data_IF_023609014844
#
_entry.id   IF_023609014844
#
_cell.length_a   1.000
_cell.length_b   1.000
_cell.length_c   1.000
_cell.angle_alpha   90.00
_cell.angle_beta   90.00
_cell.angle_gamma   90.00
#
_symmetry.space_group_name_H-M   'P 1'
#
loop_
_entity.id
_entity.type
_entity.pdbx_description
1 polymer ?
#
# COMPACT_ATOMS: atom_id res chain seq x y z
N UNK A 1 -6.19 0.01 15.59
CA UNK A 1 -7.44 -0.26 16.12
C UNK A 1 -8.01 -1.22 15.33
N UNK A 2 -8.32 -2.56 16.20
CA UNK A 2 -9.47 -3.90 15.17
C UNK A 2 -10.05 -3.79 15.80
N UNK A 3 -11.46 -3.97 15.24
CA UNK A 3 -12.50 -4.43 15.54
C UNK A 3 -13.52 -5.24 14.93
N UNK A 4 -14.65 -6.28 15.45
CA UNK A 4 -15.38 -6.87 14.57
C UNK A 4 -16.30 -6.70 13.45
N UNK A 5 -17.37 -6.74 12.81
CA UNK A 5 -18.31 -6.49 12.30
C UNK A 5 -19.04 -7.51 10.82
N UNK A 6 -19.77 -7.34 10.75
CA UNK A 6 -20.20 -8.13 9.63
C UNK A 6 -19.70 -8.45 8.54
N UNK A 7 -19.39 -9.39 7.80
CA UNK A 7 -18.39 -9.73 6.91
C UNK A 7 -19.61 -9.92 5.33
N UNK A 8 -21.13 -10.07 5.63
CA UNK A 8 -21.99 -10.35 4.42
C UNK A 8 -21.93 -9.20 3.84
N UNK A 9 -22.44 -9.44 2.62
CA UNK A 9 -22.27 -8.75 1.23
C UNK A 9 -21.32 -8.52 0.70
N UNK A 10 -20.50 -7.05 0.26
CA UNK A 10 -19.29 -6.61 -0.08
C UNK A 10 -18.69 -5.56 0.83
N UNK A 11 -18.09 -6.18 2.32
CA UNK A 11 -17.45 -5.04 3.04
C UNK A 11 -16.92 -3.93 2.41
N UNK A 12 -16.03 -4.40 1.10
CA UNK A 12 -14.98 -3.69 0.56
C UNK A 12 -15.65 -2.12 0.17
N UNK A 13 -16.90 -2.44 -0.45
CA UNK A 13 -17.81 -0.76 -0.86
C UNK A 13 -19.33 -0.83 0.04
N UNK A 14 -19.51 -1.31 0.91
CA UNK A 14 -20.59 -0.93 1.65
C UNK A 14 -20.62 -0.65 2.66
N UNK A 15 -19.55 -0.90 3.46
CA UNK A 15 -19.33 -0.25 4.95
C UNK A 15 -18.25 0.68 4.74
N UNK A 16 -19.02 1.79 5.48
CA UNK A 16 -18.14 3.08 5.77
C UNK A 16 -17.73 3.29 6.77
N UNK A 17 -16.26 2.97 7.27
CA UNK A 17 -15.86 2.83 8.38
C UNK A 17 -14.77 3.90 8.68
N UNK A 18 -14.26 4.58 9.35
CA UNK A 18 -13.13 5.77 9.64
C UNK A 18 -12.99 5.98 11.35
N UNK A 19 -11.97 6.70 11.31
CA UNK A 19 -11.59 7.39 13.20
C UNK A 19 -11.14 8.77 12.77
N UNK A 20 -11.84 9.19 14.13
CA UNK A 20 -11.37 10.68 14.13
C UNK A 20 -10.26 10.41 15.57
N UNK A 21 -8.96 10.71 15.30
CA UNK A 21 -8.05 10.86 16.34
C UNK A 21 -7.84 12.37 17.03
N UNK A 22 -7.86 12.84 18.32
CA UNK A 22 -8.24 13.96 19.13
C UNK A 22 -6.54 13.96 19.87
N UNK A 23 -5.90 14.97 19.80
CA UNK A 23 -4.82 15.74 20.70
C UNK A 23 -4.94 16.84 20.82
N UNK A 24 -5.45 17.61 22.52
CA UNK A 24 -5.59 18.29 22.79
C UNK A 24 -6.76 19.46 21.75
N UNK A 25 -6.48 20.30 20.91
CA UNK A 25 -7.57 20.71 20.21
C UNK A 25 -7.04 20.40 18.23
N UNK A 26 -6.61 19.44 18.62
CA UNK A 26 -6.17 18.86 17.10
C UNK A 26 -7.10 17.43 16.80
N UNK A 27 -7.55 17.67 15.55
CA UNK A 27 -8.13 16.37 15.29
C UNK A 27 -7.59 15.94 13.67
N UNK A 28 -7.82 14.41 13.66
CA UNK A 28 -6.85 14.14 12.31
C UNK A 28 -8.11 12.64 12.33
N UNK A 29 -8.55 13.04 11.27
CA UNK A 29 -9.59 11.90 10.80
C UNK A 29 -9.18 10.94 9.51
N UNK A 30 -8.91 9.33 9.61
CA UNK A 30 -7.80 8.53 8.60
C UNK A 30 -9.62 7.46 8.15
N UNK A 31 -9.16 7.23 7.33
CA UNK A 31 -9.71 6.19 6.45
C UNK A 31 -9.38 4.15 7.54
N UNK A 32 -10.70 3.90 7.71
CA UNK A 32 -10.55 2.54 8.26
C UNK A 32 -10.65 1.52 6.81
N UNK A 33 -10.59 0.45 7.21
CA UNK A 33 -10.43 -0.78 6.36
C UNK A 33 -10.86 -2.16 6.41
N UNK A 34 -11.59 -2.74 5.95
CA UNK A 34 -11.80 -4.29 5.87
C UNK A 34 -10.70 -4.84 5.65
N UNK A 35 -10.51 -5.96 6.35
CA UNK A 35 -8.86 -7.08 6.43
C UNK A 35 -9.43 -8.70 6.88
N UNK A 36 -10.98 -8.81 5.95
CA UNK A 36 -10.97 -10.21 6.02
C UNK A 36 -11.70 -10.73 7.22
N UNK A 37 -12.62 -11.41 7.24
CA UNK A 37 -12.94 -12.33 8.24
C UNK A 37 -13.98 -11.79 9.60
N UNK A 38 -14.83 -10.95 8.72
CA UNK A 38 -15.06 -9.46 9.76
C UNK A 38 -14.49 -8.75 10.48
N UNK A 39 -12.97 -8.97 10.01
CA UNK A 39 -12.61 -7.48 10.81
C UNK A 39 -12.37 -6.54 10.22
N UNK A 40 -12.48 -5.43 11.08
CA UNK A 40 -12.34 -3.89 10.17
C UNK A 40 -11.11 -3.37 11.46
N UNK A 41 -10.21 -2.19 10.43
CA UNK A 41 -9.11 -1.67 10.99
C UNK A 41 -8.86 -0.36 10.97
N UNK A 42 -8.39 0.71 11.26
CA UNK A 42 -8.28 1.59 11.62
C UNK A 42 -6.37 1.80 11.96
N UNK A 43 -5.72 2.73 11.32
CA UNK A 43 -4.25 2.72 11.33
C UNK A 43 -4.11 4.01 11.57
N UNK A 44 -3.14 4.79 12.53
CA UNK A 44 -3.05 6.01 12.41
C UNK A 44 -1.55 6.21 13.59
N UNK A 45 -0.84 6.87 12.75
CA UNK A 45 0.68 7.39 12.87
C UNK A 45 0.79 8.82 13.64
N UNK A 46 0.65 9.15 15.14
CA UNK A 46 0.81 10.16 15.89
C UNK A 46 2.15 10.90 15.56
N UNK A 47 2.01 11.87 15.26
CA UNK A 47 3.24 13.06 15.42
C UNK A 47 3.52 14.20 16.18
N UNK A 48 2.93 14.07 17.51
CA UNK A 48 2.60 14.73 18.85
C UNK A 48 2.89 13.85 20.28
N UNK A 49 3.75 13.99 20.89
CA UNK A 49 3.82 13.02 21.99
C UNK A 49 2.77 13.38 23.10
N UNK A 50 2.39 12.51 24.26
CA UNK A 50 0.94 12.73 25.21
C UNK A 50 -0.43 12.07 24.46
N UNK A 51 -1.25 12.16 25.32
CA UNK A 51 -2.67 11.84 25.62
C UNK A 51 -3.05 11.70 23.97
N UNK A 52 -4.06 10.98 23.60
CA UNK A 52 -4.44 10.75 22.34
C UNK A 52 -5.81 10.10 22.65
N UNK A 53 -6.64 10.70 21.92
CA UNK A 53 -8.06 9.82 21.92
C UNK A 53 -8.79 9.16 20.67
N UNK A 54 -9.35 8.42 20.47
CA UNK A 54 -10.26 8.04 19.36
C UNK A 54 -11.57 7.71 19.31
N UNK A 55 -12.64 8.51 18.33
CA UNK A 55 -13.92 7.69 18.06
C UNK A 55 -14.08 7.18 16.45
N UNK A 56 -14.39 6.09 17.19
CA UNK A 56 -15.06 5.39 15.26
C UNK A 56 -16.10 6.06 14.49
N UNK A 57 -16.26 6.12 13.37
CA UNK A 57 -17.56 6.48 12.50
C UNK A 57 -17.84 5.36 11.37
N UNK A 58 -19.12 4.96 11.48
CA UNK A 58 -19.49 4.00 10.55
C UNK A 58 -21.06 4.18 9.71
N UNK A 59 -21.33 3.17 9.37
CA UNK A 59 -22.63 3.39 9.18
C UNK A 59 -22.94 1.37 9.26
N UNK A 60 -22.41 0.88 10.26
CA UNK A 60 -22.60 -0.39 10.86
C UNK A 60 -22.89 0.24 12.77
N UNK A 61 -23.64 -0.69 13.10
CA UNK A 61 -23.71 -0.14 14.33
C UNK A 61 -22.62 -0.61 15.63
N UNK A 62 -22.61 -1.65 15.19
CA UNK A 62 -21.14 -2.44 15.87
C UNK A 62 -19.97 -1.97 15.69
N UNK A 63 -19.25 -0.64 14.44
CA UNK A 63 -18.50 -0.48 14.11
C UNK A 63 -18.42 0.81 14.72
N UNK A 64 -19.51 1.94 14.81
CA UNK A 64 -19.70 3.23 14.79
C UNK A 64 -19.69 4.00 16.64
N UNK A 65 -18.97 4.88 16.41
CA UNK A 65 -19.11 5.31 17.56
C UNK A 65 -18.46 5.02 18.90
N UNK A 66 -17.20 3.44 18.54
CA UNK A 66 -16.58 2.97 19.39
C UNK A 66 -15.05 3.97 20.00
N UNK A 67 -14.78 4.18 21.28
CA UNK A 67 -13.87 4.49 21.78
C UNK A 67 -12.89 3.78 22.13
N UNK A 68 -11.48 4.54 22.25
CA UNK A 68 -10.18 4.27 22.90
C UNK A 68 -9.28 5.40 23.32
N UNK A 69 -8.39 5.44 24.12
CA UNK A 69 -7.33 6.14 24.42
C UNK A 69 -6.23 5.34 24.18
N UNK A 70 -4.74 6.25 23.61
CA UNK A 70 -3.45 5.76 24.19
C UNK A 70 -2.16 7.01 24.40
N UNK A 71 -1.09 6.37 24.77
CA UNK A 71 0.03 7.61 25.07
C UNK A 71 0.97 7.43 23.54
N UNK A 72 1.14 8.73 23.25
CA UNK A 72 2.05 8.62 22.41
C UNK A 72 3.85 9.30 22.85
N UNK A 73 4.40 8.27 22.95
CA UNK A 73 5.63 7.97 24.23
C UNK A 73 6.13 8.79 22.98
N UNK A 74 7.84 8.74 23.54
CA UNK A 74 9.17 9.50 22.51
C UNK A 74 9.24 8.61 21.58
N UNK A 75 10.38 8.56 20.40
CA UNK A 75 10.11 7.85 19.50
C UNK A 75 11.73 6.97 20.11
N UNK A 76 11.32 5.84 19.48
CA UNK A 76 12.37 4.71 19.72
C UNK A 76 14.01 5.02 18.97
N UNK A 77 15.05 4.68 19.99
CA UNK A 77 16.34 4.70 18.78
C UNK A 77 16.34 4.48 17.66
N UNK A 78 16.61 5.11 16.54
CA UNK A 78 16.56 5.20 15.40
C UNK A 78 15.33 5.46 14.66
N UNK A 79 14.37 5.68 15.54
CA UNK A 79 13.00 5.89 14.38
C UNK A 79 12.87 7.89 14.83
N UNK A 80 13.36 8.15 13.28
CA UNK A 80 13.41 9.53 12.72
C UNK A 80 12.27 10.22 12.34
N UNK A 81 11.22 9.02 12.61
CA UNK A 81 9.75 9.55 11.58
C UNK A 81 9.87 9.71 10.23
N UNK A 82 8.45 9.67 9.50
CA UNK A 82 8.97 10.14 7.81
C UNK A 82 9.73 11.23 7.46
N UNK A 83 9.99 10.81 6.09
CA UNK A 83 10.80 11.51 5.03
C UNK A 83 9.74 12.83 4.28
N UNK A 84 10.10 14.00 4.86
CA UNK A 84 9.84 15.03 3.95
C UNK A 84 10.60 15.88 3.28
N UNK A 85 10.03 17.06 2.24
CA UNK A 85 10.91 17.67 1.46
C UNK A 85 11.57 19.11 2.75
N UNK A 86 12.81 18.99 2.78
CA UNK A 86 13.25 20.07 3.38
C UNK A 86 13.78 21.16 2.82
N UNK A 87 13.65 22.74 3.29
CA UNK A 87 13.43 23.38 2.14
C UNK A 87 13.01 23.14 0.53
N UNK A 88 13.90 23.56 -0.14
CA UNK A 88 13.33 23.88 -1.63
C UNK A 88 13.59 22.07 -2.58
N UNK A 89 15.36 21.86 -1.75
CA UNK A 89 15.19 21.22 -2.67
C UNK A 89 16.32 19.79 -1.92
N UNK A 90 16.04 19.72 -0.91
CA UNK A 90 16.77 18.26 0.25
C UNK A 90 15.23 17.78 0.86
N UNK A 91 15.82 16.77 1.84
CA UNK A 91 15.12 15.81 1.85
C UNK A 91 15.38 15.97 3.48
N UNK A 92 14.75 16.08 4.77
CA UNK A 92 15.13 15.46 6.21
C UNK A 92 14.05 14.14 7.07
N UNK A 93 14.38 13.75 7.62
CA UNK A 93 13.09 13.12 8.60
C UNK A 93 12.74 14.28 9.84
N UNK A 94 11.47 13.72 10.19
CA UNK A 94 10.69 14.80 11.07
C UNK A 94 11.14 14.72 12.46
N UNK A 95 12.60 14.09 12.41
CA UNK A 95 13.37 14.91 13.83
C UNK A 95 14.39 15.69 12.82
N UNK A 96 14.60 16.84 11.74
CA UNK A 96 15.39 17.26 11.16
C UNK A 96 16.80 16.25 11.17
N UNK A 97 16.85 15.28 11.01
CA UNK A 97 17.85 14.03 10.34
C UNK A 97 17.61 14.53 9.07
N UNK A 98 19.28 15.05 8.26
CA UNK A 98 18.85 14.89 6.71
C UNK A 98 18.89 13.46 5.96
N UNK A 99 18.45 13.36 4.85
CA UNK A 99 18.19 12.54 4.33
C UNK A 99 18.65 12.60 3.04
N UNK A 100 19.67 11.33 2.19
CA UNK A 100 19.93 11.63 1.20
C UNK A 100 19.67 10.44 0.64
N UNK A 101 19.31 10.62 -0.23
CA UNK A 101 18.12 9.22 -0.75
C UNK A 101 19.54 9.10 -1.99
N UNK A 102 19.70 7.09 -1.86
CA UNK A 102 20.55 6.57 -1.89
C UNK A 102 19.72 5.05 -2.78
N UNK A 103 19.06 4.84 -3.75
CA UNK A 103 17.95 4.14 -4.23
C UNK A 103 18.47 3.01 -5.32
N UNK A 104 17.63 2.23 -4.94
CA UNK A 104 17.78 0.66 -5.35
C UNK A 104 16.67 0.20 -6.02
N UNK A 105 16.16 -0.74 -7.11
CA UNK A 105 15.20 -1.20 -7.59
C UNK A 105 14.98 -2.90 -8.12
N UNK A 106 13.99 -2.99 -7.04
CA UNK A 106 13.35 -4.38 -7.14
C UNK A 106 11.88 -4.42 -7.53
N UNK A 107 11.75 -4.49 -8.84
CA UNK A 107 9.99 -3.97 -9.39
C UNK A 107 9.31 -4.84 -8.26
N UNK A 108 9.00 -6.42 -8.09
CA UNK A 108 7.88 -7.04 -7.87
C UNK A 108 8.80 -8.17 -6.68
N UNK A 109 9.74 -7.79 -6.22
CA UNK A 109 10.57 -8.64 -5.58
C UNK A 109 9.47 -9.42 -4.14
N UNK A 110 8.54 -8.67 -3.40
CA UNK A 110 7.66 -9.38 -3.21
C UNK A 110 6.72 -9.96 -3.56
N UNK A 111 6.49 -10.34 -4.33
CA UNK A 111 6.09 -11.40 -5.64
C UNK A 111 7.39 -12.71 -5.94
N UNK A 112 8.04 -12.79 -5.42
CA UNK A 112 9.10 -13.80 -5.70
C UNK A 112 9.05 -15.30 -4.89
N UNK A 113 8.04 -14.75 -4.09
CA UNK A 113 8.41 -16.05 -2.51
C UNK A 113 9.38 -15.85 -1.81
N UNK A 114 8.91 -16.26 -0.63
CA UNK A 114 9.72 -16.29 1.01
C UNK A 114 11.49 -16.28 0.89
N UNK A 115 11.78 -17.16 -0.14
CA UNK A 115 13.13 -17.44 -0.04
C UNK A 115 14.20 -16.65 -0.68
N UNK A 116 13.61 -15.76 -2.54
CA UNK A 116 13.83 -14.88 -2.92
C UNK A 116 13.73 -13.43 -2.21
N UNK A 117 12.61 -13.68 -1.06
CA UNK A 117 12.06 -12.24 -0.58
C UNK A 117 13.03 -12.19 0.71
N UNK A 118 13.55 -13.02 1.25
CA UNK A 118 14.18 -13.20 2.23
C UNK A 118 15.90 -12.73 1.85
N UNK A 119 16.32 -13.53 0.71
CA UNK A 119 16.97 -13.19 0.20
C UNK A 119 17.60 -11.58 -0.19
N UNK A 120 16.57 -10.93 -0.86
CA UNK A 120 16.47 -9.47 -0.87
C UNK A 120 16.87 -8.84 0.38
N UNK A 121 15.87 -8.95 1.26
CA UNK A 121 16.28 -8.18 2.60
C UNK A 121 17.41 -8.47 3.20
N UNK A 122 18.03 -9.44 3.34
CA UNK A 122 19.12 -9.85 3.41
C UNK A 122 20.74 -8.86 2.81
N UNK A 123 20.11 -9.01 1.39
CA UNK A 123 21.06 -8.11 0.23
C UNK A 123 20.67 -6.64 0.55
N UNK A 124 19.81 -6.53 0.70
CA UNK A 124 19.28 -5.01 1.17
C UNK A 124 20.27 -4.52 2.49
N UNK A 125 20.07 -5.23 3.56
CA UNK A 125 20.86 -4.94 4.55
C UNK A 125 22.39 -4.70 4.86
N UNK A 126 22.42 -5.62 3.76
CA UNK A 126 24.24 -5.10 3.47
C UNK A 126 24.48 -4.21 2.38
N UNK A 127 23.26 -3.93 1.72
CA UNK A 127 23.80 -2.81 0.41
C UNK A 127 23.90 -1.65 1.19
N UNK A 128 24.21 0.01 0.60
CA UNK A 128 24.16 1.20 0.35
C UNK A 128 23.00 1.40 0.16
N UNK A 129 21.82 0.86 0.17
CA UNK A 129 20.45 1.65 -0.24
C UNK A 129 19.54 1.50 0.77
N UNK A 130 19.18 3.50 0.84
CA UNK A 130 17.82 3.29 1.76
C UNK A 130 16.79 3.97 1.16
N UNK A 131 16.67 3.13 -0.29
CA UNK A 131 15.28 3.46 -0.70
C UNK A 131 14.82 1.98 -1.76
N UNK A 132 14.01 1.74 -1.47
CA UNK A 132 13.59 1.11 -2.69
C UNK A 132 12.39 1.01 -3.53
N UNK A 133 12.50 0.85 -4.89
CA UNK A 133 11.01 1.38 -5.41
C UNK A 133 10.32 -0.42 -5.69
N UNK A 134 8.80 -0.49 -5.40
CA UNK A 134 8.92 -1.95 -5.60
C UNK A 134 6.96 -1.44 -6.25
N UNK A 135 6.41 -2.45 -7.11
CA UNK A 135 4.98 -2.38 -7.37
C UNK A 135 4.38 -3.08 -6.43
N UNK A 136 3.07 -2.35 -6.09
CA UNK A 136 1.98 -2.84 -5.01
C UNK A 136 0.94 -4.47 -6.13
N UNK A 137 1.44 -3.95 -7.75
CA UNK A 137 0.70 -5.14 -8.84
C UNK A 137 1.51 -5.97 -9.30
N UNK A 138 1.32 -6.83 -9.57
CA UNK A 138 2.72 -8.12 -10.08
C UNK A 138 2.91 -7.75 -11.54
N UNK A 139 4.28 -7.77 -11.63
CA UNK A 139 5.15 -7.56 -13.07
C UNK A 139 5.27 -8.40 -14.15
N UNK A 140 4.39 -8.44 -15.42
CA UNK A 140 4.37 -8.81 -16.45
C UNK A 140 5.75 -8.21 -17.26
N UNK A 141 7.04 -9.21 -17.52
CA UNK A 141 7.70 -8.11 -18.87
C UNK A 141 8.47 -9.42 -19.31
N UNK A 142 9.20 -8.77 -20.07
CA UNK A 142 10.81 -9.78 -20.71
C UNK A 142 11.80 -10.08 -19.30
N UNK A 143 11.61 -11.01 -19.32
CA UNK A 143 13.06 -11.88 -18.28
C UNK A 143 12.00 -12.02 -16.84
N UNK A 144 11.02 -11.26 -17.07
CA UNK A 144 10.02 -11.61 -15.66
C UNK A 144 8.33 -12.38 -15.97
N UNK A 145 8.79 -13.82 -16.15
CA UNK A 145 7.66 -14.19 -16.60
C UNK A 145 6.48 -14.83 -15.25
N UNK A 146 7.62 -14.95 -14.26
CA UNK A 146 7.22 -15.77 -13.15
C UNK A 146 5.59 -15.62 -12.73
N UNK A 147 4.94 -16.36 -12.24
CA UNK A 147 3.32 -16.11 -11.83
C UNK A 147 3.60 -16.02 -10.39
N UNK A 148 2.91 -14.97 -10.08
CA UNK A 148 2.49 -14.79 -8.19
C UNK A 148 1.95 -15.77 -8.15
N UNK A 149 2.25 -16.27 -6.73
CA UNK A 149 1.38 -16.80 -6.03
C UNK A 149 -0.12 -16.22 -5.09
N UNK A 150 -0.06 -15.00 -5.28
CA UNK A 150 -1.12 -14.84 -4.80
C UNK A 150 -0.87 -13.08 -5.53
N UNK A 151 -3.07 -12.75 -5.44
CA UNK A 151 -3.35 -11.97 -6.26
C UNK A 151 -3.85 -10.47 -5.43
N UNK A 152 -4.58 -8.81 -5.85
CA UNK A 152 -4.56 -8.60 -4.96
C UNK A 152 -6.15 -8.39 -5.02
N UNK A 153 -6.98 -9.15 -6.08
CA UNK A 153 -8.34 -9.62 -6.11
C UNK A 153 -8.69 -10.87 -6.44
N UNK A 154 -9.79 -11.40 -5.92
CA UNK A 154 -10.46 -13.00 -6.39
C UNK A 154 -10.08 -13.09 -7.68
N UNK A 155 -9.38 -14.34 -8.03
CA UNK A 155 -9.25 -14.65 -9.86
C UNK A 155 -10.72 -15.67 -9.66
N UNK A 156 -11.20 -14.84 -10.62
CA UNK A 156 -12.68 -15.84 -11.22
C UNK A 156 -12.38 -16.83 -12.66
N UNK A 157 -10.86 -16.33 -13.02
CA UNK A 157 -10.74 -17.74 -14.47
C UNK A 157 -9.13 -17.47 -14.60
N UNK A 158 -8.31 -17.99 -15.24
CA UNK A 158 -7.03 -17.65 -15.15
C UNK A 158 -6.89 -17.70 -16.76
N UNK A 159 -5.57 -17.41 -17.39
CA UNK A 159 -5.51 -17.28 -18.56
C UNK A 159 -4.15 -17.75 -18.90
N UNK A 160 -3.68 -16.96 -20.25
CA UNK A 160 -1.97 -17.73 -20.51
C UNK A 160 -1.15 -16.52 -19.66
N UNK A 161 0.46 -17.24 -19.29
CA UNK A 161 1.01 -16.94 -18.69
C UNK A 161 2.09 -16.46 -19.50
N UNK A 162 2.13 -17.29 -21.03
CA UNK A 162 2.97 -17.21 -22.41
C UNK A 162 3.11 -15.73 -22.66
N UNK A 163 4.62 -15.15 -22.60
CA UNK A 163 4.61 -13.79 -23.30
C UNK A 163 4.51 -13.64 -24.87
N UNK A 164 3.85 -12.83 -25.29
CA UNK A 164 3.57 -12.78 -26.10
C UNK A 164 4.59 -11.94 -27.34
N UNK A 165 5.40 -11.69 -26.82
CA UNK A 165 6.44 -10.78 -28.07
C UNK A 165 6.58 -8.97 -27.45
N UNK A 166 5.27 -8.65 -26.36
CA UNK A 166 4.82 -7.31 -26.60
C UNK A 166 5.32 -6.45 -25.14
N UNK A 167 5.13 -5.34 -24.69
CA UNK A 167 5.80 -5.02 -23.94
C UNK A 167 4.76 -3.95 -23.30
N UNK A 168 3.30 -3.75 -24.31
CA UNK A 168 2.31 -3.13 -24.20
C UNK A 168 1.55 -4.04 -23.05
N UNK A 169 0.61 -3.17 -22.61
CA UNK A 169 -0.22 -3.65 -21.30
C UNK A 169 -1.62 -5.04 -22.19
N UNK A 170 -1.44 -6.28 -22.38
CA UNK A 170 -1.64 -7.14 -22.84
C UNK A 170 -2.57 -7.97 -21.92
N UNK A 171 -4.07 -7.32 -22.01
CA UNK A 171 -5.26 -8.22 -21.16
C UNK A 171 -5.17 -9.33 -22.30
N UNK A 172 -4.43 -10.73 -21.19
CA UNK A 172 -4.45 -12.35 -22.18
C UNK A 172 -6.00 -12.29 -21.58
N UNK A 173 -6.57 -12.99 -22.77
CA UNK A 173 -7.76 -13.62 -23.16
C UNK A 173 -7.67 -15.25 -22.29
N UNK A 174 -8.71 -15.15 -21.26
CA UNK A 174 -8.92 -15.79 -19.76
C UNK A 174 -8.46 -15.39 -18.82
N UNK A 175 -8.00 -14.21 -18.69
CA UNK A 175 -7.66 -14.04 -16.98
C UNK A 175 -8.84 -12.73 -16.83
N UNK A 176 -9.70 -13.10 -15.53
CA UNK A 176 -10.59 -12.42 -14.72
C UNK A 176 -10.20 -12.52 -13.33
N UNK A 177 -11.00 -11.27 -13.17
CA UNK A 177 -10.93 -10.59 -11.28
C UNK A 177 -12.06 -10.40 -11.51
N UNK A 178 -12.63 -10.38 -9.67
CA UNK A 178 -13.30 -9.60 -9.10
C UNK A 178 -12.56 -8.26 -8.57
N UNK A 179 -12.56 -7.17 -9.52
CA UNK A 179 -11.89 -5.95 -8.93
C UNK A 179 -12.94 -5.14 -7.48
N UNK A 180 -13.90 -6.18 -7.35
CA UNK A 180 -14.92 -5.02 -6.62
C UNK A 180 -14.58 -5.69 -4.99
N UNK A 181 -14.21 -6.86 -4.95
CA UNK A 181 -13.29 -7.26 -3.89
C UNK A 181 -12.07 -7.86 -3.83
N UNK A 182 -11.10 -7.46 -2.78
CA UNK A 182 -9.91 -7.12 -2.21
C UNK A 182 -9.06 -8.60 -2.16
N UNK A 183 -8.20 -9.32 -1.81
CA UNK A 183 -7.98 -10.64 -0.87
C UNK A 183 -7.01 -10.43 -0.09
N UNK A 184 -7.45 -9.64 1.40
CA UNK A 184 -6.62 -8.87 2.52
C UNK A 184 -5.05 -9.77 2.78
N UNK A 185 -4.86 -10.66 3.12
CA UNK A 185 -4.22 -11.81 2.59
C UNK A 185 -2.31 -11.14 1.48
N UNK A 186 -3.08 -10.51 0.37
CA UNK A 186 -2.29 -9.87 -0.65
C UNK A 186 -1.76 -8.29 0.31
N UNK A 187 -2.32 -8.13 1.02
CA UNK A 187 -2.18 -6.58 1.41
C UNK A 187 -1.40 -6.68 2.59
N UNK A 188 -1.41 -7.77 3.61
CA UNK A 188 -1.41 -7.79 4.87
C UNK A 188 0.06 -8.40 4.09
N UNK A 189 0.58 -9.27 2.65
CA UNK A 189 2.34 -9.60 3.12
C UNK A 189 2.59 -8.61 2.46
N UNK A 190 2.54 -7.04 1.66
CA UNK A 190 2.79 -6.33 1.14
C UNK A 190 3.35 -5.01 2.51
N UNK A 191 2.16 -4.89 3.21
CA UNK A 191 2.33 -4.94 4.56
C UNK A 191 3.72 -4.97 5.51
N UNK A 192 3.81 -6.45 5.67
CA UNK A 192 5.30 -7.40 6.17
C UNK A 192 6.18 -7.18 5.36
N UNK A 193 6.33 -6.49 4.13
CA UNK A 193 7.21 -6.37 3.23
C UNK A 193 7.75 -4.79 3.75
N UNK A 194 6.95 -3.80 4.47
CA UNK A 194 6.91 -2.25 4.27
C UNK A 194 8.10 -2.51 5.50
N UNK A 195 7.49 -3.22 6.22
CA UNK A 195 7.42 -3.48 7.70
C UNK A 195 8.89 -3.76 7.93
N UNK A 196 9.37 -4.89 7.38
CA UNK A 196 10.86 -5.58 7.23
C UNK A 196 11.13 -4.00 6.87
N UNK A 197 11.32 -3.59 5.57
CA UNK A 197 12.04 -2.60 5.04
C UNK A 197 12.29 -0.89 5.71
N UNK A 198 11.49 -0.98 6.88
CA UNK A 198 11.33 -0.12 7.67
C UNK A 198 11.90 -0.78 8.76
N UNK A 199 12.27 -1.67 9.36
CA UNK A 199 13.14 -2.05 10.33
C UNK A 199 14.52 -1.83 9.58
N UNK A 200 15.00 -1.87 8.53
CA UNK A 200 16.13 -1.91 7.77
C UNK A 200 16.67 -0.87 7.81
N UNK A 201 15.87 0.55 7.84
CA UNK A 201 15.98 1.76 7.83
C UNK A 201 15.96 2.42 5.71
N UNK A 202 15.01 1.56 5.54
CA UNK A 202 14.67 1.42 3.92
C UNK A 202 13.84 2.16 3.56
N UNK A 203 13.35 3.12 3.13
CA UNK A 203 12.46 3.67 2.59
C UNK A 203 11.32 2.78 1.21
N UNK A 204 9.71 2.80 1.72
CA UNK A 204 9.55 1.86 0.88
C UNK A 204 8.76 2.83 -0.23
N UNK A 205 9.71 2.66 -1.65
CA UNK A 205 8.83 3.51 -2.73
C UNK A 205 8.16 2.92 -3.57
N UNK A 206 6.66 3.01 -3.09
CA UNK A 206 5.62 2.31 -3.59
C UNK A 206 4.79 2.74 -4.90
N UNK A 207 5.01 1.69 -6.17
CA UNK A 207 4.32 1.92 -7.11
C UNK A 207 3.14 1.55 -7.22
N UNK A 208 2.04 2.47 -7.15
CA UNK A 208 0.73 2.11 -7.46
C UNK A 208 0.08 1.74 -8.54
N UNK A 209 1.04 2.21 -9.75
CA UNK A 209 0.12 1.87 -10.70
C UNK A 209 1.58 1.29 -12.44
N UNK A 210 1.67 0.36 -12.75
CA UNK A 210 2.76 0.55 -14.17
C UNK A 210 1.79 -0.18 -15.54
N UNK A 211 2.02 -0.16 -16.41
CA UNK A 211 1.76 -0.59 -17.61
C UNK A 211 2.27 -2.18 -17.67
N UNK A 212 3.13 -2.79 -16.90
CA UNK A 212 4.02 -4.32 -17.20
C UNK A 212 2.70 -5.04 -16.53
N UNK A 213 1.85 -5.53 -17.22
CA UNK A 213 0.30 -6.21 -16.97
C UNK A 213 -0.34 -7.08 -18.00
N UNK A 214 -0.39 -8.27 -17.81
CA UNK A 214 -1.19 -8.72 -18.46
C UNK A 214 -2.94 -9.66 -17.63
N UNK A 215 -2.79 -9.20 -16.52
CA UNK A 215 -3.94 -10.01 -15.74
C UNK A 215 -5.37 -8.62 -15.74
N UNK A 216 -5.24 -7.68 -16.13
CA UNK A 216 -6.24 -6.31 -16.32
C UNK A 216 -5.89 -5.05 -15.09
N UNK A 217 -4.93 -5.24 -14.35
CA UNK A 217 -5.06 -4.32 -13.39
C UNK A 217 -4.42 -3.06 -14.01
N UNK A 218 -4.06 -3.02 -15.19
CA UNK A 218 -3.35 -1.17 -15.66
C UNK A 218 -4.83 -0.88 -16.29
N UNK A 219 -5.56 -1.99 -16.87
CA UNK A 219 -7.13 -1.49 -17.69
C UNK A 219 -8.40 -1.86 -16.56
N UNK A 220 -8.24 -1.03 -15.08
CA UNK A 220 -9.50 -1.22 -14.63
C UNK A 220 -10.11 0.01 -14.33
N UNK A 221 -11.03 0.15 -14.51
CA UNK A 221 -12.30 1.61 -14.48
C UNK A 221 -12.07 2.59 -13.12
N UNK A 222 -12.34 3.67 -13.56
CA UNK A 222 -11.83 4.73 -12.69
C UNK A 222 -12.44 4.45 -10.89
N UNK A 223 -13.34 4.01 -11.06
CA UNK A 223 -13.70 3.82 -10.00
C UNK A 223 -13.60 2.47 -8.97
N UNK A 224 -12.58 1.56 -9.43
CA UNK A 224 -11.86 0.55 -9.47
C UNK A 224 -10.78 0.98 -9.09
N UNK A 225 -9.86 1.84 -9.59
CA UNK A 225 -8.74 2.93 -9.25
C UNK A 225 -9.30 3.45 -7.92
N UNK A 226 -9.87 4.04 -8.15
CA UNK A 226 -10.15 4.95 -6.93
C UNK A 226 -10.52 3.95 -5.56
N UNK A 227 -10.72 2.92 -5.20
CA UNK A 227 -11.14 2.10 -4.31
C UNK A 227 -10.10 1.53 -3.99
N UNK A 228 -9.19 1.33 -5.00
CA UNK A 228 -7.73 0.56 -4.79
C UNK A 228 -6.73 1.34 -3.73
N UNK A 229 -6.79 2.48 -4.79
CA UNK A 229 -5.66 3.58 -4.18
C UNK A 229 -6.68 3.82 -2.87
N UNK A 230 -7.80 4.20 -2.49
CA UNK A 230 -8.31 4.63 -1.06
C UNK A 230 -7.58 3.20 0.42
N UNK A 231 -7.91 1.60 -0.81
CA UNK A 231 -7.72 0.83 0.37
C UNK A 231 -5.70 0.31 0.71
N UNK A 232 -5.48 0.89 -0.42
CA UNK A 232 -4.08 0.93 -0.10
C UNK A 232 -3.44 2.50 0.74
N UNK A 233 -3.72 2.75 0.49
CA UNK A 233 -3.25 4.29 1.66
C UNK A 233 -3.87 4.56 2.77
N UNK A 234 -5.76 3.48 3.08
CA UNK A 234 -5.93 3.39 4.40
C UNK A 234 -5.16 2.19 5.52
N UNK A 235 -4.34 1.53 4.41
CA UNK A 235 -3.27 0.04 5.10
C UNK A 235 -2.20 0.51 5.52
N UNK A 236 -1.50 1.27 4.38
CA UNK A 236 -0.19 1.74 4.45
C UNK A 236 0.13 3.23 4.78
N UNK A 237 -0.22 4.03 5.13
CA UNK A 237 -0.29 5.01 5.16
C UNK A 237 0.41 5.75 6.65
N UNK A 238 0.12 4.42 7.23
CA UNK A 238 0.51 4.99 8.73
C UNK A 238 2.14 4.24 8.84
N UNK A 239 2.71 3.88 7.70
CA UNK A 239 3.72 3.12 7.85
C UNK A 239 4.30 4.31 7.99
N UNK A 240 5.71 4.98 8.50
CA UNK A 240 6.56 6.04 8.27
C UNK A 240 7.60 6.12 7.41
N UNK A 241 7.71 4.85 6.41
CA UNK A 241 9.06 4.64 5.53
C UNK A 241 8.19 4.78 4.11
N UNK A 242 6.59 4.91 3.94
CA UNK A 242 6.60 5.15 2.77
C UNK A 242 6.30 6.23 1.88
N UNK A 243 6.75 5.71 0.59
CA UNK A 243 6.86 6.92 -0.33
C UNK A 243 5.72 6.68 -1.43
N UNK A 244 5.03 7.73 -1.84
CA UNK A 244 3.94 7.03 -3.11
C UNK A 244 4.79 7.20 -4.42
N UNK A 245 4.69 6.09 -5.34
CA UNK A 245 5.13 6.51 -6.53
C UNK A 245 3.67 6.24 -7.61
N UNK A 246 2.93 7.53 -7.60
CA UNK A 246 1.54 7.14 -8.54
C UNK A 246 1.66 6.18 -9.78
N UNK A 247 2.97 6.38 -10.92
CA UNK A 247 2.72 5.22 -11.46
C UNK A 247 4.30 4.98 -11.58
N UNK A 248 4.73 3.97 -12.48
CA UNK A 248 5.67 4.01 -13.54
C UNK A 248 5.51 3.70 -14.41
N UNK A 249 6.43 4.94 -15.15
CA UNK A 249 6.18 4.91 -17.29
C UNK A 249 4.48 4.63 -17.13
N UNK A 250 4.05 6.30 -16.49
CA UNK A 250 2.65 6.57 -16.73
C UNK A 250 1.91 6.10 -18.07
N UNK A 251 3.05 7.07 -18.94
CA UNK A 251 2.79 7.61 -20.52
C UNK A 251 2.74 6.27 -21.41
N UNK A 252 2.77 5.15 -20.59
CA UNK A 252 2.59 3.97 -21.52
C UNK A 252 1.78 2.92 -21.07
N UNK A 253 0.85 3.61 -20.25
CA UNK A 253 -0.88 3.57 -19.96
C UNK A 253 -2.20 4.24 -20.29
N UNK A 254 -2.10 3.50 -21.89
CA UNK A 254 -2.97 4.42 -22.82
C UNK A 254 -4.33 4.15 -22.51
N UNK A 255 -4.38 3.23 -21.70
CA UNK A 255 -6.02 3.67 -20.92
C UNK A 255 -6.49 4.30 -20.38
N UNK A 256 -5.31 5.09 -19.51
CA UNK A 256 -5.57 6.15 -18.72
C UNK A 256 -4.88 7.73 -19.20
N UNK A 257 -5.64 8.69 -19.00
CA UNK A 257 -6.07 10.09 -19.69
C UNK A 257 -5.34 10.78 -18.46
N UNK A 258 -4.69 12.01 -19.10
CA UNK A 258 -4.12 12.87 -17.60
C UNK A 258 -5.24 13.25 -16.99
N UNK A 259 -6.71 13.91 -17.69
CA UNK A 259 -7.08 13.69 -15.93
C UNK A 259 -7.45 12.65 -15.25
N UNK A 260 -7.39 10.67 -15.58
CA UNK A 260 -7.21 9.78 -14.80
C UNK A 260 -6.17 10.09 -13.48
N UNK A 261 -4.89 10.82 -13.99
CA UNK A 261 -3.51 10.40 -12.79
C UNK A 261 -3.94 12.09 -11.89
N UNK A 262 -4.63 12.88 -12.54
CA UNK A 262 -4.86 14.17 -11.42
C UNK A 262 -6.04 14.01 -10.68
N UNK A 263 -6.58 12.90 -10.86
CA UNK A 263 -7.84 12.43 -9.67
C UNK A 263 -7.69 12.28 -8.25
#
# INVERSE_FOLDING_TARGET
MTLRGSATGNPFQEVQFSATFAHKHRTVTVDGFYDGDGLYRVRFMPDAQGEWRCRTQSNMAELDGQVGTFICSEPGPGNHGPVSVANIYHFAYADGTPFKQIGTTCYVWNLQGPVLEAQTLKTLAQSPFNKIRFCVFPKHYRYNENEPEHYPFPCLATGSSRWGGSNAVDVKEGWRFDFDRFVPAYFQHIEQCVASLCELGIEADIILFHPYDRWGFATMRAEQDDRYLRYVVARLAAYRNVWWSMANEYDLMPNKSMADWDR
#
